data_IF_729043681202
#
_entry.id   IF_729043681202
#
_cell.length_a   1.000
_cell.length_b   1.000
_cell.length_c   1.000
_cell.angle_alpha   90.00
_cell.angle_beta   90.00
_cell.angle_gamma   90.00
#
_symmetry.space_group_name_H-M   'P 1'
#
loop_
_entity.id
_entity.type
_entity.pdbx_description
1 polymer ?
#
# COMPACT_ATOMS: atom_id res chain seq x y z
N UNK A 1 3.81 -14.08 -53.59
CA UNK A 1 3.17 -12.05 -53.05
C UNK A 1 1.64 -12.97 -52.49
N UNK A 2 1.72 -13.02 -51.40
CA UNK A 2 1.95 -12.41 -49.43
C UNK A 2 1.24 -13.84 -49.09
N UNK A 3 1.76 -15.04 -48.46
CA UNK A 3 1.36 -15.65 -47.39
C UNK A 3 1.08 -15.13 -46.04
N UNK A 4 1.71 -13.70 -45.60
CA UNK A 4 2.22 -13.80 -44.16
C UNK A 4 0.94 -12.78 -43.81
N UNK A 5 -0.45 -12.47 -44.39
CA UNK A 5 -1.53 -11.89 -43.84
C UNK A 5 -2.50 -12.97 -42.65
N UNK A 6 -1.96 -14.20 -42.33
CA UNK A 6 -2.76 -15.38 -41.85
C UNK A 6 -1.94 -15.96 -40.66
N UNK A 7 -0.73 -15.34 -40.28
CA UNK A 7 0.29 -16.16 -39.29
C UNK A 7 -0.10 -14.54 -38.05
N UNK A 8 -0.26 -13.74 -38.71
CA UNK A 8 -0.89 -12.37 -37.33
C UNK A 8 -2.34 -12.51 -36.74
N UNK A 9 -2.51 -12.52 -38.03
CA UNK A 9 -4.47 -12.62 -37.45
C UNK A 9 -4.52 -14.01 -36.39
N UNK A 10 -4.25 -15.20 -36.56
CA UNK A 10 -4.07 -16.47 -36.07
C UNK A 10 -3.13 -16.33 -34.46
N UNK A 11 -2.44 -15.51 -34.23
CA UNK A 11 -1.85 -15.64 -33.24
C UNK A 11 -2.11 -14.25 -32.33
N UNK A 12 -3.03 -13.01 -33.23
CA UNK A 12 -4.11 -12.11 -32.59
C UNK A 12 -5.33 -12.74 -31.53
N UNK A 13 -6.09 -13.65 -32.94
CA UNK A 13 -6.89 -14.87 -31.94
C UNK A 13 -6.54 -15.44 -31.07
N UNK A 14 -5.29 -15.92 -30.86
CA UNK A 14 -4.69 -17.33 -29.49
C UNK A 14 -4.88 -16.08 -28.43
N UNK A 15 -4.43 -15.07 -28.37
CA UNK A 15 -4.34 -13.62 -27.26
C UNK A 15 -5.97 -13.63 -26.78
N UNK A 16 -6.31 -13.18 -27.59
CA UNK A 16 -8.11 -12.95 -27.47
C UNK A 16 -8.60 -13.96 -26.76
N UNK A 17 -8.66 -14.99 -27.13
CA UNK A 17 -9.06 -16.40 -26.24
C UNK A 17 -8.36 -17.25 -25.45
N UNK A 18 -8.24 -16.02 -24.11
CA UNK A 18 -8.32 -16.78 -22.68
C UNK A 18 -9.53 -16.83 -22.32
N UNK A 19 -9.23 -18.13 -22.09
CA UNK A 19 -10.87 -18.46 -21.14
C UNK A 19 -11.42 -17.57 -20.30
N UNK A 20 -12.49 -17.50 -19.74
CA UNK A 20 -12.85 -16.56 -19.22
C UNK A 20 -12.58 -15.99 -17.71
N UNK A 21 -11.89 -15.39 -17.11
CA UNK A 21 -11.15 -14.55 -16.13
C UNK A 21 -12.04 -14.89 -15.05
N UNK A 22 -13.39 -15.86 -14.90
CA UNK A 22 -14.15 -15.63 -13.91
C UNK A 22 -14.86 -17.25 -13.90
N UNK A 23 -13.61 -18.18 -14.29
CA UNK A 23 -14.10 -20.03 -14.14
C UNK A 23 -14.00 -20.33 -12.35
N UNK A 24 -14.42 -20.57 -12.15
CA UNK A 24 -14.60 -21.72 -11.10
C UNK A 24 -13.98 -20.84 -9.51
N UNK A 25 -14.65 -20.06 -8.80
CA UNK A 25 -14.52 -19.86 -7.38
C UNK A 25 -15.35 -20.24 -6.43
N UNK A 26 -16.01 -21.13 -6.26
CA UNK A 26 -16.76 -22.05 -5.28
C UNK A 26 -16.20 -21.46 -4.42
N UNK A 27 -16.45 -20.47 -3.22
CA UNK A 27 -16.50 -20.62 -1.56
C UNK A 27 -15.10 -20.41 -0.88
N UNK A 28 -14.46 -19.90 -1.38
CA UNK A 28 -13.35 -18.46 -0.63
C UNK A 28 -14.08 -16.97 -0.92
N UNK A 29 -14.01 -15.85 -0.10
CA UNK A 29 -14.44 -14.50 -0.49
C UNK A 29 -13.67 -14.08 -1.40
N UNK A 30 -13.54 -14.03 -2.16
CA UNK A 30 -12.21 -13.08 -3.18
C UNK A 30 -11.51 -12.33 -2.47
N UNK A 31 -10.06 -12.41 -2.27
CA UNK A 31 -9.04 -11.67 -1.56
C UNK A 31 -9.33 -10.40 -1.88
N UNK A 32 -9.45 -9.28 -1.24
CA UNK A 32 -9.92 -7.85 -1.90
C UNK A 32 -8.90 -7.45 -2.86
N UNK A 33 -8.00 -8.01 -3.17
CA UNK A 33 -7.00 -7.82 -4.13
C UNK A 33 -7.01 -8.67 -5.00
N UNK A 34 -7.53 -8.82 -6.54
CA UNK A 34 -7.80 -9.91 -7.01
C UNK A 34 -6.12 -10.10 -8.12
N UNK A 35 -5.48 -9.21 -8.40
CA UNK A 35 -3.98 -9.27 -8.46
C UNK A 35 -3.10 -8.30 -7.63
N UNK A 36 -1.50 -8.87 -8.10
CA UNK A 36 -0.51 -8.03 -7.34
C UNK A 36 -0.68 -6.73 -8.29
N UNK A 37 -0.53 -6.61 -9.59
CA UNK A 37 -1.10 -5.25 -9.74
C UNK A 37 -2.23 -4.16 -9.33
N UNK A 38 -3.17 -4.85 -9.30
CA UNK A 38 -4.23 -3.92 -8.49
C UNK A 38 -3.84 -3.65 -6.74
N UNK A 39 -3.01 -4.60 -6.32
CA UNK A 39 -2.73 -4.57 -4.53
C UNK A 39 -2.14 -3.05 -5.01
N UNK A 40 -1.03 -2.62 -5.86
CA UNK A 40 0.03 -1.76 -5.66
C UNK A 40 -1.35 -0.12 -5.52
N UNK A 41 -2.22 -0.45 -6.92
CA UNK A 41 -3.12 0.80 -6.60
C UNK A 41 -3.83 1.24 -4.91
N UNK A 42 -4.28 -0.06 -4.82
CA UNK A 42 -4.73 0.01 -3.37
C UNK A 42 -3.66 0.15 -2.11
N UNK A 43 -2.84 -0.14 -2.42
CA UNK A 43 -1.25 0.25 -1.74
C UNK A 43 -1.17 1.73 -1.71
N UNK A 44 -1.14 2.43 -2.70
CA UNK A 44 -1.14 3.86 -3.51
C UNK A 44 -2.11 4.64 -2.21
N UNK A 45 -3.43 4.24 -2.40
CA UNK A 45 -4.16 4.81 -2.21
C UNK A 45 -4.00 4.78 -1.00
N UNK A 46 -3.92 4.25 0.24
CA UNK A 46 -3.72 3.69 1.69
C UNK A 46 -2.23 4.75 2.09
N UNK A 47 -1.32 4.96 1.08
CA UNK A 47 -0.28 5.84 0.92
C UNK A 47 -0.93 7.40 1.48
N UNK A 48 -1.38 7.56 0.50
CA UNK A 48 -2.02 8.78 0.63
C UNK A 48 -3.14 9.20 1.82
N UNK A 49 -3.48 8.17 2.04
CA UNK A 49 -4.70 8.65 3.37
C UNK A 49 -4.33 9.12 4.59
N UNK A 50 -3.15 9.05 5.06
CA UNK A 50 -2.78 9.63 6.15
C UNK A 50 -3.00 11.56 6.29
N UNK A 51 -2.25 11.49 4.44
CA UNK A 51 -2.10 13.12 4.23
C UNK A 51 -3.41 13.79 3.65
N UNK A 52 -4.49 12.57 3.38
CA UNK A 52 -5.81 13.31 3.30
C UNK A 52 -6.25 13.58 4.91
N UNK A 53 -6.63 12.94 5.79
CA UNK A 53 -7.10 12.92 6.97
C UNK A 53 -6.23 14.40 7.56
N UNK A 54 -4.86 14.59 7.36
CA UNK A 54 -4.58 15.72 7.91
C UNK A 54 -5.12 17.18 7.72
N UNK A 55 -5.15 17.34 6.17
CA UNK A 55 -6.25 18.49 5.81
C UNK A 55 -6.83 18.93 6.76
N UNK A 56 -8.44 18.41 6.94
CA UNK A 56 -9.00 18.92 8.24
C UNK A 56 -8.49 19.47 9.36
N UNK A 57 -7.38 18.64 9.76
CA UNK A 57 -6.60 18.83 10.63
C UNK A 57 -6.01 19.78 10.93
N UNK A 58 -5.11 20.49 9.92
CA UNK A 58 -4.42 21.70 9.75
C UNK A 58 -5.41 23.17 9.46
N UNK A 59 -6.61 22.94 8.80
CA UNK A 59 -7.67 23.50 8.79
C UNK A 59 -8.08 24.24 10.07
N UNK A 60 -8.68 23.52 11.40
CA UNK A 60 -8.22 23.63 12.49
C UNK A 60 -7.58 24.67 13.65
N UNK A 61 -6.17 24.58 13.03
CA UNK A 61 -5.40 25.60 13.16
C UNK A 61 -5.53 26.89 13.00
N UNK A 62 -5.98 27.75 14.25
CA UNK A 62 -6.38 29.52 13.78
C UNK A 62 -4.77 30.09 13.42
N UNK A 63 -3.47 29.69 14.06
CA UNK A 63 -2.53 30.39 13.44
C UNK A 63 -2.27 30.00 11.65
N UNK A 64 -1.18 30.76 11.62
CA UNK A 64 -0.69 30.60 10.01
C UNK A 64 -0.05 29.51 9.93
N UNK A 65 -0.48 28.10 8.67
CA UNK A 65 0.73 27.28 8.44
C UNK A 65 1.39 27.82 7.46
N UNK A 66 2.75 27.70 7.99
CA UNK A 66 3.71 28.49 7.03
C UNK A 66 4.46 27.13 6.44
N UNK A 67 3.57 27.66 4.73
CA UNK A 67 3.96 26.84 3.63
C UNK A 67 5.75 27.01 3.09
N UNK A 68 6.14 27.93 3.85
CA UNK A 68 7.47 28.27 3.52
C UNK A 68 8.59 27.65 4.39
N UNK A 69 8.25 26.71 5.25
CA UNK A 69 8.62 25.90 6.34
C UNK A 69 8.75 24.52 5.83
N UNK A 70 9.85 23.75 6.06
CA UNK A 70 9.86 22.83 5.84
C UNK A 70 8.78 21.80 6.38
N UNK A 71 8.76 20.59 6.08
CA UNK A 71 7.48 19.61 7.04
C UNK A 71 7.71 19.43 8.63
N UNK A 72 9.38 19.72 9.05
CA UNK A 72 9.13 19.34 10.44
C UNK A 72 8.77 21.30 11.06
N UNK A 73 9.02 21.85 10.50
CA UNK A 73 9.15 23.47 11.35
C UNK A 73 7.30 24.22 10.97
N UNK A 74 6.32 23.18 10.49
CA UNK A 74 5.33 23.90 9.64
C UNK A 74 4.59 24.84 10.90
N UNK A 75 4.47 24.42 12.30
CA UNK A 75 4.03 25.41 13.57
C UNK A 75 4.45 26.34 14.22
N UNK A 76 3.77 27.73 14.14
CA UNK A 76 4.52 28.30 14.94
C UNK A 76 4.31 28.20 16.38
N UNK A 77 4.82 28.98 17.65
CA UNK A 77 4.46 28.88 18.70
C UNK A 77 2.91 28.81 19.22
N UNK A 78 2.45 29.87 18.76
CA UNK A 78 1.10 30.15 18.89
C UNK A 78 -0.15 28.65 18.23
N UNK A 79 0.77 28.06 17.22
CA UNK A 79 -0.44 26.56 17.20
C UNK A 79 -0.12 26.29 18.30
N UNK A 80 1.01 25.74 18.54
CA UNK A 80 1.37 24.96 19.55
C UNK A 80 0.60 24.93 20.73
N UNK A 81 0.83 26.26 21.69
CA UNK A 81 -0.11 26.80 22.86
C UNK A 81 -1.26 26.67 22.43
N UNK A 82 -2.04 26.90 21.54
CA UNK A 82 -3.20 27.00 21.57
C UNK A 82 -3.80 25.81 21.58
N UNK A 83 -3.79 24.02 20.76
CA UNK A 83 -4.05 23.45 20.71
C UNK A 83 -2.71 22.31 20.46
N UNK A 84 -2.07 21.92 21.49
CA UNK A 84 -0.66 20.91 21.57
C UNK A 84 -1.20 19.44 21.53
N UNK A 85 -2.13 19.00 21.57
CA UNK A 85 -2.67 17.65 21.13
C UNK A 85 -3.08 17.46 19.51
N UNK A 86 -3.51 18.62 19.58
CA UNK A 86 -3.99 18.51 17.66
C UNK A 86 -2.27 18.26 16.98
N UNK A 87 -1.57 19.72 17.14
CA UNK A 87 -0.47 19.51 16.89
C UNK A 87 0.13 18.25 16.87
N UNK A 88 0.27 17.85 18.03
CA UNK A 88 0.83 16.29 17.78
C UNK A 88 0.47 15.43 17.32
N UNK A 89 -1.46 15.30 17.26
CA UNK A 89 -1.75 14.17 16.40
C UNK A 89 -1.95 14.61 14.68
N UNK A 90 -1.22 15.91 14.19
CA UNK A 90 -0.87 16.29 12.96
C UNK A 90 0.66 15.84 12.39
N UNK A 91 1.54 15.92 13.40
CA UNK A 91 2.70 15.37 13.19
C UNK A 91 2.70 14.07 13.60
N UNK A 92 2.36 13.01 14.24
CA UNK A 92 2.19 11.83 13.85
C UNK A 92 1.68 11.36 12.52
N UNK A 93 0.49 12.15 12.08
CA UNK A 93 -0.22 11.34 10.85
C UNK A 93 1.06 11.81 9.70
N UNK A 94 1.62 13.04 9.98
CA UNK A 94 2.75 13.50 8.36
C UNK A 94 3.81 12.65 8.92
N UNK A 95 4.07 11.72 9.93
CA UNK A 95 5.22 10.38 10.06
C UNK A 95 4.41 10.02 9.50
N UNK A 96 3.17 9.14 9.78
CA UNK A 96 2.54 7.90 9.28
C UNK A 96 2.37 7.99 7.88
N UNK A 97 2.32 9.54 7.03
CA UNK A 97 2.76 9.75 5.76
C UNK A 97 3.61 9.04 4.89
N UNK A 98 4.71 9.71 5.49
CA UNK A 98 6.31 9.57 5.40
C UNK A 98 6.51 7.79 5.34
N UNK A 99 6.16 7.18 6.86
CA UNK A 99 6.37 5.96 6.42
C UNK A 99 5.89 4.86 5.89
N UNK A 100 4.34 5.32 4.84
CA UNK A 100 3.85 4.93 3.99
C UNK A 100 4.42 5.05 2.88
N UNK A 101 5.11 5.99 2.38
CA UNK A 101 6.06 6.20 1.42
C UNK A 101 7.30 4.65 1.26
N UNK A 102 7.90 4.78 2.32
CA UNK A 102 9.24 3.96 2.31
C UNK A 102 7.90 2.34 2.08
N UNK A 103 7.12 2.16 2.86
CA UNK A 103 6.56 0.89 2.61
C UNK A 103 5.87 0.66 0.90
N UNK A 104 5.13 1.83 0.42
CA UNK A 104 4.62 1.61 -0.80
C UNK A 104 6.11 1.17 -1.81
N UNK A 105 6.96 2.18 -1.43
CA UNK A 105 8.78 1.71 -2.42
C UNK A 105 8.60 0.17 -2.18
N UNK A 106 8.90 -0.89 -1.98
CA UNK A 106 9.20 -2.15 -1.55
C UNK A 106 8.48 -2.92 -1.48
N UNK A 107 6.80 -2.44 -1.42
CA UNK A 107 5.71 -3.36 -1.72
C UNK A 107 5.45 -3.38 -2.76
N UNK A 108 5.86 -2.22 -3.88
CA UNK A 108 5.56 -2.47 -5.55
C UNK A 108 6.57 -3.06 -6.05
N UNK A 109 7.46 -3.06 -5.37
CA UNK A 109 8.82 -4.15 -5.91
C UNK A 109 8.18 -5.59 -5.67
N UNK A 110 8.05 -5.79 -4.76
CA UNK A 110 7.27 -6.74 -4.80
C UNK A 110 6.12 -7.61 -5.26
N UNK A 111 5.27 -6.72 -5.46
CA UNK A 111 3.88 -6.93 -6.59
C UNK A 111 4.57 -7.48 -7.93
N UNK A 112 5.24 -6.23 -8.19
CA UNK A 112 5.95 -6.49 -9.88
C UNK A 112 6.60 -7.69 -9.94
N UNK A 113 7.59 -7.97 -8.85
CA UNK A 113 8.52 -9.04 -9.15
C UNK A 113 7.13 -10.42 -9.36
N UNK A 114 6.48 -10.46 -8.40
CA UNK A 114 5.66 -11.32 -8.35
C UNK A 114 4.68 -12.04 -9.61
N UNK A 115 4.27 -10.97 -10.25
CA UNK A 115 3.28 -10.49 -11.33
C UNK A 115 4.58 -11.19 -12.79
N UNK A 116 5.64 -10.64 -12.74
CA UNK A 116 6.51 -11.19 -14.03
C UNK A 116 7.18 -12.56 -13.76
N UNK A 117 7.43 -12.51 -12.40
CA UNK A 117 7.41 -14.08 -12.42
C UNK A 117 6.38 -15.18 -12.51
N UNK A 118 5.01 -14.51 -13.00
CA UNK A 118 4.16 -15.32 -12.56
C UNK A 118 3.98 -16.51 -11.46
N UNK A 119 3.50 -15.92 -9.89
CA UNK A 119 3.57 -16.34 -9.03
C UNK A 119 2.06 -16.90 -8.40
N UNK A 120 1.87 -17.87 -8.36
CA UNK A 120 0.57 -18.82 -7.96
C UNK A 120 -0.64 -17.07 -7.41
N UNK A 121 -1.69 -17.47 -8.18
CA UNK A 121 -2.68 -16.43 -8.42
C UNK A 121 -2.84 -15.94 -6.22
N UNK A 122 -3.60 -17.39 -6.29
CA UNK A 122 -3.81 -17.25 -4.86
C UNK A 122 -3.00 -17.04 -3.98
N UNK A 123 -1.29 -17.48 -3.41
CA UNK A 123 -0.73 -17.03 -2.56
C UNK A 123 -0.44 -15.36 -2.97
N UNK A 124 0.04 -15.11 -4.12
CA UNK A 124 0.35 -13.53 -4.04
C UNK A 124 -0.68 -12.71 -3.82
N UNK A 125 -2.10 -13.22 -3.62
CA UNK A 125 -2.97 -12.55 -3.55
C UNK A 125 -3.78 -12.04 -1.89
N UNK A 126 -3.20 -13.37 -1.35
CA UNK A 126 -3.66 -13.32 -0.19
C UNK A 126 -2.35 -12.59 0.60
N UNK A 127 -1.33 -12.80 0.80
CA UNK A 127 0.14 -11.84 1.01
C UNK A 127 -0.25 -10.43 0.46
N UNK A 128 -0.85 -10.13 -0.62
CA UNK A 128 -0.93 -8.56 -0.74
C UNK A 128 -2.47 -8.05 0.01
N UNK A 129 -3.06 -9.13 0.38
CA UNK A 129 -4.48 -8.64 0.99
C UNK A 129 -4.02 -8.33 2.72
N UNK A 130 -3.45 -9.55 3.34
CA UNK A 130 -2.70 -9.41 4.58
C UNK A 130 -1.68 -8.23 4.63
N UNK A 131 -0.79 -8.06 3.53
CA UNK A 131 0.19 -6.65 3.91
C UNK A 131 -0.84 -5.04 3.60
N UNK A 132 -2.16 -5.35 2.64
CA UNK A 132 -2.74 -3.86 2.46
C UNK A 132 -3.30 -3.43 3.87
N UNK A 133 -4.25 -4.93 4.61
CA UNK A 133 -5.01 -4.61 6.03
C UNK A 133 -3.82 -4.65 7.10
N UNK A 134 -2.54 -4.70 7.22
CA UNK A 134 -1.48 -4.77 8.12
C UNK A 134 -1.30 -3.08 8.31
N UNK A 135 -0.67 -2.63 6.79
CA UNK A 135 -0.94 -1.50 6.43
C UNK A 135 -1.87 -0.73 7.10
N UNK A 136 -2.92 -0.51 7.07
CA UNK A 136 -4.18 -0.08 7.04
C UNK A 136 -4.72 0.10 8.93
N UNK A 137 -4.11 -0.70 9.20
CA UNK A 137 -4.13 -1.03 10.86
C UNK A 137 -2.86 -0.44 11.51
N UNK A 138 -1.87 -0.21 10.75
CA UNK A 138 -0.30 0.45 11.46
C UNK A 138 -1.12 1.62 11.11
N UNK A 139 -1.07 2.26 9.84
CA UNK A 139 -1.89 4.13 10.05
C UNK A 139 -2.76 3.92 11.20
N UNK A 140 -3.91 3.92 11.25
CA UNK A 140 -5.12 3.60 12.50
C UNK A 140 -4.31 3.71 13.91
N UNK A 141 -3.51 3.20 14.45
CA UNK A 141 -2.86 2.82 15.27
C UNK A 141 -1.43 3.74 15.37
N UNK A 142 -0.57 4.36 14.01
CA UNK A 142 0.14 5.40 14.17
C UNK A 142 -0.73 6.71 14.79
N UNK A 143 -1.84 6.84 14.01
CA UNK A 143 -2.28 8.22 14.33
C UNK A 143 -3.44 8.65 15.75
N UNK A 144 -4.21 7.10 16.11
CA UNK A 144 -4.58 7.08 17.44
C UNK A 144 -4.22 6.79 18.64
N UNK A 145 -3.20 6.29 18.48
CA UNK A 145 -2.50 5.71 19.80
C UNK A 145 -1.34 6.71 20.34
N UNK A 146 -1.19 7.09 21.33
CA UNK A 146 -0.43 7.87 22.30
C UNK A 146 0.26 7.15 23.19
N UNK A 147 -0.24 5.85 23.79
CA UNK A 147 -0.23 4.67 24.76
C UNK A 147 1.30 4.15 23.94
N UNK A 148 1.80 3.76 25.19
CA UNK A 148 3.31 2.91 25.00
C UNK A 148 2.82 1.51 24.72
N UNK A 149 2.07 1.00 24.83
CA UNK A 149 1.65 -0.65 24.08
C UNK A 149 1.03 -0.73 22.99
N UNK A 150 0.67 0.65 22.27
CA UNK A 150 -0.16 0.74 20.78
C UNK A 150 1.46 1.53 20.56
N UNK A 151 2.20 1.83 20.57
CA UNK A 151 3.87 2.09 19.92
C UNK A 151 4.51 -0.14 19.85
N UNK A 152 4.14 -0.30 20.64
CA UNK A 152 4.63 -1.97 20.76
C UNK A 152 3.68 -2.31 19.32
N UNK A 153 2.52 -2.48 19.62
CA UNK A 153 2.12 -2.94 18.61
C UNK A 153 1.54 -2.31 17.34
N UNK A 154 2.58 -1.13 16.78
CA UNK A 154 2.21 -0.76 15.77
C UNK A 154 3.65 -0.96 15.32
N UNK A 155 5.12 -1.28 16.03
CA UNK A 155 6.32 -2.16 15.77
C UNK A 155 5.89 -3.31 15.12
N UNK A 156 4.93 -4.31 16.30
CA UNK A 156 4.84 -5.63 15.65
C UNK A 156 4.11 -5.58 14.15
N UNK A 157 2.91 -5.05 14.00
CA UNK A 157 2.40 -4.89 12.63
C UNK A 157 2.96 -4.39 11.75
N UNK A 158 4.14 -3.37 12.03
CA UNK A 158 4.86 -3.17 10.67
C UNK A 158 5.61 -4.35 9.82
N UNK A 159 6.40 -4.97 11.20
CA UNK A 159 7.46 -6.28 10.84
C UNK A 159 6.84 -6.96 10.41
N UNK A 160 5.28 -7.51 10.94
CA UNK A 160 4.15 -8.49 9.84
C UNK A 160 4.20 -8.09 8.52
N UNK A 161 3.99 -6.91 8.41
CA UNK A 161 3.46 -6.31 6.69
C UNK A 161 5.35 -6.56 6.05
N UNK A 162 6.17 -6.08 6.60
CA UNK A 162 7.78 -5.84 5.94
C UNK A 162 7.78 -7.29 5.47
N UNK A 163 7.77 -8.85 6.47
CA UNK A 163 8.00 -10.21 6.49
C UNK A 163 6.69 -10.59 5.52
N UNK A 164 5.36 -9.81 5.27
CA UNK A 164 5.08 -10.30 4.16
C UNK A 164 5.28 -9.89 2.66
N UNK A 165 5.54 -8.52 2.73
CA UNK A 165 5.97 -8.14 1.66
C UNK A 165 7.46 -8.94 1.31
N UNK A 166 7.82 -9.12 2.05
CA UNK A 166 9.81 -9.78 1.81
C UNK A 166 9.20 -11.29 1.24
N UNK A 167 7.88 -11.96 1.91
CA UNK A 167 7.70 -13.25 1.38
C UNK A 167 7.30 -13.36 0.03
N UNK A 168 6.79 -12.66 -0.25
CA UNK A 168 6.43 -12.06 -1.62
C UNK A 168 7.13 -12.02 -2.93
N UNK A 169 8.03 -12.29 -2.42
CA UNK A 169 9.42 -12.03 -2.82
C UNK A 169 10.07 -13.34 -3.16
N UNK A 170 9.92 -14.08 -2.13
CA UNK A 170 10.70 -15.07 -1.95
C UNK A 170 10.10 -16.24 -1.92
N UNK A 171 8.82 -16.16 -2.18
CA UNK A 171 8.09 -17.44 -3.06
C UNK A 171 8.29 -16.84 -4.51
N UNK A 172 8.15 -15.92 -5.01
CA UNK A 172 8.04 -15.48 -6.38
C UNK A 172 9.33 -16.57 -7.22
N UNK A 173 10.73 -15.78 -6.62
CA UNK A 173 11.91 -16.51 -6.35
C UNK A 173 11.66 -18.33 -6.82
N UNK A 174 11.34 -18.59 -5.66
CA UNK A 174 11.39 -19.99 -5.27
C UNK A 174 10.66 -20.86 -6.29
N UNK A 175 9.21 -19.98 -6.90
CA UNK A 175 8.86 -20.78 -7.80
C UNK A 175 9.10 -20.74 -9.35
N UNK A 176 10.03 -19.85 -9.54
CA UNK A 176 10.50 -19.31 -11.18
C UNK A 176 12.03 -20.33 -10.85
N UNK A 177 12.26 -20.99 -9.62
CA UNK A 177 14.03 -21.80 -10.03
C UNK A 177 15.24 -20.84 -9.71
N UNK A 178 14.31 -19.39 -9.36
CA UNK A 178 16.03 -18.83 -9.06
C UNK A 178 16.55 -18.35 -7.46
#
# INVERSE_FOLDING_TARGET
MFGFKNKAAKEAAVVVSSPSVWGHCDNLAPPLVATPLRAILWCLALTFLPHILRIPMVLKLKGWYNHLMPRTHQFNERDTQQNPELVRMIQRTTAAHANSWEAFTYFSVACIVAHVLKLKEEIASRLCTLFLGLRFCYILLYIGGTQAWVGTLRSLVWFAAFVAAWRLILLSLSQAGL
#
